data_IF_090242232716
#
_entry.id   IF_090242232716
#
_cell.length_a   1.000
_cell.length_b   1.000
_cell.length_c   1.000
_cell.angle_alpha   90.00
_cell.angle_beta   90.00
_cell.angle_gamma   90.00
#
_symmetry.space_group_name_H-M   'P 1'
#
loop_
_entity.id
_entity.type
_entity.pdbx_description
1 polymer ?
#
# COMPACT_ATOMS: atom_id res chain seq x y z
N UNK A 1 5.46 -13.91 28.20
CA UNK A 1 6.29 -12.93 28.02
C UNK A 1 5.81 -11.49 28.46
N UNK A 2 6.02 -9.86 28.85
CA UNK A 2 5.86 -9.13 28.99
C UNK A 2 5.02 -8.32 27.55
N UNK A 3 4.21 -7.73 27.71
CA UNK A 3 2.76 -7.43 26.54
C UNK A 3 3.57 -5.94 25.98
N UNK A 4 3.24 -5.97 24.81
CA UNK A 4 2.91 -4.57 23.89
C UNK A 4 3.43 -3.04 24.56
N UNK A 5 5.01 -2.71 24.03
CA UNK A 5 4.93 -1.32 24.59
C UNK A 5 4.26 -0.87 23.12
N UNK A 6 3.42 0.01 23.01
CA UNK A 6 3.18 1.68 22.02
C UNK A 6 3.14 1.65 20.83
N UNK A 7 3.26 0.51 20.07
CA UNK A 7 2.57 1.48 18.51
C UNK A 7 1.80 2.14 18.48
N UNK A 8 1.75 3.18 17.81
CA UNK A 8 1.08 4.42 17.83
C UNK A 8 0.34 4.15 16.79
N UNK A 9 -1.28 4.71 17.04
CA UNK A 9 -2.30 3.85 15.86
C UNK A 9 -2.07 4.36 14.54
N UNK A 10 -2.32 4.09 13.40
CA UNK A 10 -2.49 4.55 12.11
C UNK A 10 -2.62 6.05 12.32
N UNK A 11 -4.15 6.39 12.49
CA UNK A 11 -4.65 8.18 12.81
C UNK A 11 -3.62 9.07 13.55
N UNK A 12 -2.85 8.20 14.50
CA UNK A 12 -1.73 9.16 15.04
C UNK A 12 -0.43 8.98 14.47
N UNK A 13 -0.02 8.50 13.49
CA UNK A 13 0.91 8.17 12.72
C UNK A 13 0.69 9.50 11.88
N UNK A 14 -0.79 9.69 11.22
CA UNK A 14 -1.20 10.35 9.97
C UNK A 14 -1.46 11.69 10.44
N UNK A 15 -1.76 11.58 11.40
CA UNK A 15 -1.96 13.32 12.34
C UNK A 15 -0.56 13.80 12.44
N UNK A 16 0.40 12.75 12.72
CA UNK A 16 2.03 13.81 12.53
C UNK A 16 2.11 14.18 11.10
N UNK A 17 1.88 14.41 10.32
CA UNK A 17 1.73 14.52 8.70
C UNK A 17 1.68 15.78 8.33
N UNK A 18 2.53 16.46 7.60
CA UNK A 18 1.89 18.09 7.17
C UNK A 18 0.03 17.63 6.78
N UNK A 19 -0.20 19.01 6.69
CA UNK A 19 -1.73 19.07 6.27
C UNK A 19 -2.30 18.32 4.76
N UNK A 20 -1.01 18.83 3.95
CA UNK A 20 -1.41 18.35 2.26
C UNK A 20 -0.84 16.84 2.22
N UNK A 21 -0.20 16.31 3.03
CA UNK A 21 0.35 14.86 3.06
C UNK A 21 -0.49 14.02 3.86
N UNK A 22 -1.03 14.74 4.74
CA UNK A 22 -2.20 14.06 5.66
C UNK A 22 -3.66 13.59 5.05
N UNK A 23 -3.99 14.88 4.15
CA UNK A 23 -5.58 14.68 3.32
C UNK A 23 -5.07 13.46 2.49
N UNK A 24 -4.04 13.31 1.42
CA UNK A 24 -3.85 12.41 0.66
C UNK A 24 -3.66 11.05 1.45
N UNK A 25 -3.34 10.84 2.13
CA UNK A 25 -3.10 9.28 2.70
C UNK A 25 -4.58 8.98 4.05
N UNK A 26 -5.10 10.07 4.57
CA UNK A 26 -6.96 9.58 4.76
C UNK A 26 -7.08 9.23 3.71
N UNK A 27 -7.28 10.20 2.17
CA UNK A 27 -8.07 9.57 0.93
C UNK A 27 -7.94 8.22 0.80
N UNK A 28 -6.73 7.79 1.41
CA UNK A 28 -5.86 6.56 0.66
C UNK A 28 -6.90 5.33 1.61
N UNK A 29 -6.26 5.74 3.27
CA UNK A 29 -7.12 5.16 4.12
C UNK A 29 -8.16 4.85 4.24
N UNK A 30 -9.12 5.99 4.31
CA UNK A 30 -10.56 5.99 3.57
C UNK A 30 -11.47 4.66 2.37
N UNK A 31 -10.68 5.21 1.40
CA UNK A 31 -11.03 4.12 0.13
C UNK A 31 -10.75 2.55 0.26
N UNK A 32 -9.48 2.09 1.31
CA UNK A 32 -8.88 0.87 1.28
C UNK A 32 -9.30 0.47 2.51
N UNK A 33 -10.06 1.14 3.45
CA UNK A 33 -10.61 0.60 4.39
C UNK A 33 -12.18 0.26 3.90
N UNK A 34 -12.74 0.70 3.04
CA UNK A 34 -14.14 0.55 1.94
C UNK A 34 -13.84 -0.53 1.51
N UNK A 35 -12.88 -1.10 1.26
CA UNK A 35 -12.54 -2.81 0.66
C UNK A 35 -13.11 -3.78 1.81
N UNK A 36 -13.62 -4.36 1.80
CA UNK A 36 -14.51 -5.33 3.11
C UNK A 36 -13.94 -6.10 3.66
N UNK A 37 -13.58 -6.50 4.69
CA UNK A 37 -11.85 -7.25 5.06
C UNK A 37 -11.13 -6.95 5.72
N UNK A 38 -10.60 -5.27 5.25
CA UNK A 38 -9.36 -4.76 5.44
C UNK A 38 -8.82 -4.16 7.26
N UNK A 39 -8.18 -4.56 7.32
CA UNK A 39 -7.66 -4.04 8.62
C UNK A 39 -6.44 -3.09 8.83
N UNK A 40 -6.14 -2.29 9.21
CA UNK A 40 -4.87 -1.21 9.52
C UNK A 40 -4.28 -1.38 10.73
N UNK A 41 -3.22 -1.01 10.72
CA UNK A 41 -2.18 -1.29 11.89
C UNK A 41 -0.95 -0.77 11.16
N UNK A 42 -0.07 -0.05 12.28
CA UNK A 42 1.30 0.35 11.76
C UNK A 42 2.37 -0.69 11.82
N UNK A 43 3.18 -0.77 10.63
CA UNK A 43 4.08 -1.02 10.67
C UNK A 43 5.43 -0.35 10.81
N UNK A 44 6.69 -0.91 11.76
CA UNK A 44 7.58 -0.35 11.96
C UNK A 44 8.62 -0.38 10.87
N UNK A 45 9.02 0.27 9.87
CA UNK A 45 9.86 -0.17 9.11
C UNK A 45 11.38 0.53 9.40
N UNK A 46 12.37 -0.64 9.56
CA UNK A 46 13.78 -0.42 10.37
C UNK A 46 14.68 -0.03 9.44
N UNK A 47 14.56 0.07 8.34
CA UNK A 47 15.34 0.69 6.74
C UNK A 47 14.84 2.65 7.08
N UNK A 48 13.59 3.03 7.17
CA UNK A 48 13.84 4.57 7.79
C UNK A 48 13.56 4.79 8.84
N UNK A 49 13.55 3.45 10.12
CA UNK A 49 13.29 3.77 11.46
C UNK A 49 11.93 4.68 11.89
N UNK A 50 11.14 4.32 11.17
CA UNK A 50 9.67 4.88 11.20
C UNK A 50 8.42 4.08 11.26
N UNK A 51 7.72 4.23 11.88
CA UNK A 51 6.05 4.24 11.80
C UNK A 51 5.38 4.13 10.32
N UNK A 52 4.71 3.58 10.09
CA UNK A 52 4.03 3.81 8.88
C UNK A 52 3.10 2.75 8.82
N UNK A 53 1.85 3.76 8.25
CA UNK A 53 0.21 3.11 7.89
C UNK A 53 0.74 2.36 6.87
N UNK A 54 0.05 0.83 7.54
CA UNK A 54 0.11 -0.14 6.82
C UNK A 54 -1.30 -1.38 7.03
N UNK A 55 -2.04 -1.53 5.84
CA UNK A 55 -2.87 -2.05 5.67
C UNK A 55 -3.38 -3.93 5.02
N UNK A 56 -4.23 -4.24 5.36
CA UNK A 56 -3.87 -5.98 5.25
C UNK A 56 -5.22 -6.39 5.22
N UNK A 57 -5.61 -7.38 4.48
CA UNK A 57 -6.80 -8.19 4.06
C UNK A 57 -6.01 -9.32 4.55
N UNK A 58 -7.18 -10.52 5.37
CA UNK A 58 -6.52 -12.10 5.46
C UNK A 58 -5.14 -12.26 5.93
N UNK A 59 -4.30 -11.19 6.80
CA UNK A 59 -3.11 -11.63 6.86
C UNK A 59 -2.00 -11.38 5.95
N UNK A 60 -2.79 -10.84 4.53
CA UNK A 60 -1.57 -10.24 3.70
C UNK A 60 -2.10 -8.96 3.46
N UNK A 61 0.01 -8.50 3.85
CA UNK A 61 -0.33 -6.74 3.18
C UNK A 61 -0.93 -6.41 2.13
N UNK A 62 -1.64 -5.58 1.96
CA UNK A 62 -2.19 -4.51 0.95
C UNK A 62 -1.28 -3.82 0.06
N UNK A 63 -0.90 -2.70 0.87
CA UNK A 63 0.14 -1.61 1.01
C UNK A 63 0.13 -1.29 2.11
N UNK A 64 1.45 -0.22 1.89
CA UNK A 64 1.29 0.57 3.47
C UNK A 64 2.60 2.27 2.39
N UNK A 65 2.56 3.27 3.42
CA UNK A 65 2.50 4.74 3.07
C UNK A 65 3.62 5.04 3.99
N UNK A 66 4.92 5.43 3.52
CA UNK A 66 6.36 6.26 3.86
C UNK A 66 6.34 7.64 3.74
N UNK A 67 6.31 8.24 4.77
CA UNK A 67 6.49 10.18 4.46
C UNK A 67 7.59 10.09 5.23
N UNK A 68 8.55 10.37 4.08
CA UNK A 68 9.76 10.66 4.23
C UNK A 68 9.79 11.97 4.10
N UNK A 69 10.88 12.76 4.92
CA UNK A 69 10.87 14.74 4.79
C UNK A 69 10.94 14.85 3.16
N UNK A 70 10.93 14.22 2.24
CA UNK A 70 11.27 14.97 1.18
C UNK A 70 9.71 14.17 0.16
N UNK A 71 9.46 13.41 -0.12
CA UNK A 71 8.44 12.59 -0.19
C UNK A 71 7.09 11.92 0.65
N UNK A 72 6.09 11.49 -0.25
CA UNK A 72 5.37 10.59 0.26
C UNK A 72 5.24 9.58 -0.45
N UNK A 73 5.32 8.17 0.13
CA UNK A 73 5.41 7.02 -0.97
C UNK A 73 4.56 6.00 -0.27
N UNK A 74 3.37 5.34 -1.24
CA UNK A 74 3.01 4.24 -1.17
C UNK A 74 3.54 3.19 -1.84
N UNK A 75 3.84 1.76 -1.09
CA UNK A 75 4.22 0.84 -1.47
C UNK A 75 3.79 -0.35 -1.27
N UNK A 76 3.52 -1.80 -2.10
CA UNK A 76 2.93 -1.73 -2.46
C UNK A 76 4.05 -3.86 -3.10
N UNK A 77 3.87 -4.77 -2.17
CA UNK A 77 4.66 -6.07 -3.00
C UNK A 77 3.93 -6.52 -3.90
N UNK A 78 4.42 -7.38 -4.96
CA UNK A 78 4.11 -7.97 -6.44
C UNK A 78 4.88 -9.39 -6.65
N UNK A 79 4.22 -10.53 -6.59
CA UNK A 79 4.82 -11.61 -6.72
C UNK A 79 4.81 -11.64 -8.47
N UNK A 80 5.56 -11.91 -8.54
CA UNK A 80 5.96 -12.51 -10.22
C UNK A 80 4.93 -13.57 -10.67
N UNK A 81 5.03 -14.47 -9.88
CA UNK A 81 4.02 -16.01 -10.40
C UNK A 81 2.59 -15.89 -10.21
N UNK A 82 2.20 -14.74 -9.56
CA UNK A 82 0.76 -14.46 -8.83
C UNK A 82 0.02 -13.46 -8.88
N UNK A 83 0.69 -12.46 -8.30
CA UNK A 83 -0.14 -11.41 -8.74
C UNK A 83 0.14 -10.15 -9.90
N UNK A 84 1.36 -10.39 -10.07
CA UNK A 84 1.82 -9.58 -11.35
C UNK A 84 0.83 -10.35 -12.96
N UNK A 85 0.92 -11.66 -12.94
CA UNK A 85 -0.03 -11.77 -13.64
C UNK A 85 -1.56 -11.29 -13.69
N UNK A 86 -2.07 -11.63 -13.06
CA UNK A 86 -3.07 -10.81 -12.45
C UNK A 86 -3.46 -9.55 -12.76
N UNK A 87 -2.30 -8.86 -12.35
CA UNK A 87 -2.75 -7.28 -12.66
C UNK A 87 -2.32 -6.81 -14.37
N UNK A 88 -1.66 -7.54 -14.96
CA UNK A 88 -1.22 -7.30 -16.26
C UNK A 88 -2.86 -7.77 -17.28
N UNK A 89 -3.65 -8.60 -16.67
CA UNK A 89 -4.79 -9.31 -17.26
C UNK A 89 -5.99 -8.24 -17.03
N UNK A 90 -5.56 -7.29 -16.08
CA UNK A 90 -6.76 -6.59 -15.65
C UNK A 90 -7.16 -5.41 -16.56
N UNK A 91 -8.47 -5.44 -17.36
CA UNK A 91 -8.93 -4.10 -17.34
C UNK A 91 -9.15 -2.90 -17.17
N UNK A 92 -9.08 -2.91 -15.44
CA UNK A 92 -9.56 -1.56 -15.11
C UNK A 92 -7.83 -0.90 -14.36
N UNK A 93 -6.98 -1.13 -15.13
CA UNK A 93 -5.93 -0.75 -14.82
C UNK A 93 -4.85 0.55 -16.09
N UNK A 94 -4.76 1.83 -15.37
CA UNK A 94 -3.76 2.70 -16.39
C UNK A 94 -2.93 1.68 -16.96
N UNK A 95 -2.45 2.59 -18.63
CA UNK A 95 -1.42 1.92 -19.19
C UNK A 95 0.18 1.78 -17.97
N UNK A 96 0.11 3.39 -17.61
CA UNK A 96 1.04 3.38 -16.25
C UNK A 96 0.98 2.68 -15.43
N UNK A 97 0.44 2.19 -14.92
CA UNK A 97 0.19 1.23 -14.03
C UNK A 97 0.87 -0.28 -14.28
N UNK A 98 0.25 -0.46 -15.52
CA UNK A 98 0.79 -1.58 -15.97
C UNK A 98 2.20 -1.56 -16.46
N UNK A 99 2.84 -0.50 -16.70
CA UNK A 99 4.21 0.09 -16.83
C UNK A 99 4.86 -0.31 -15.91
N UNK A 100 4.21 0.41 -15.03
CA UNK A 100 5.58 0.26 -13.14
C UNK A 100 5.25 -1.12 -13.30
N UNK A 101 4.43 -1.60 -13.23
CA UNK A 101 4.24 -3.25 -12.90
C UNK A 101 5.23 -4.15 -13.52
N UNK A 102 5.42 -3.99 -15.19
CA UNK A 102 6.22 -4.33 -15.68
C UNK A 102 7.75 -4.20 -15.46
N UNK A 103 8.34 -2.70 -15.38
CA UNK A 103 9.41 -2.14 -15.20
C UNK A 103 10.19 -2.24 -13.96
N UNK A 104 9.35 -2.31 -12.69
CA UNK A 104 10.07 -2.52 -11.61
C UNK A 104 10.58 -4.17 -11.31
N UNK A 105 11.95 -3.97 -10.79
CA UNK A 105 12.74 -5.47 -10.53
C UNK A 105 12.31 -6.26 -9.64
N UNK A 106 12.59 -7.50 -10.13
CA UNK A 106 11.79 -8.26 -9.01
C UNK A 106 13.53 -9.12 -8.25
N UNK A 107 14.13 -8.80 -7.59
CA UNK A 107 15.55 -9.35 -7.07
C UNK A 107 15.45 -10.73 -6.34
N UNK A 108 14.12 -11.09 -5.87
CA UNK A 108 13.41 -12.07 -5.11
C UNK A 108 12.19 -12.22 -5.55
N UNK A 109 11.81 -12.52 -6.44
CA UNK A 109 10.62 -12.95 -7.18
C UNK A 109 9.61 -12.41 -6.56
N UNK A 110 9.69 -10.88 -6.42
CA UNK A 110 8.81 -9.91 -5.73
C UNK A 110 9.43 -9.05 -5.84
N UNK A 111 8.62 -8.03 -6.75
CA UNK A 111 8.15 -6.70 -7.04
C UNK A 111 8.13 -5.63 -5.95
N UNK A 112 8.87 -4.93 -5.86
CA UNK A 112 8.43 -3.34 -4.39
C UNK A 112 7.89 -2.38 -5.06
N UNK A 113 6.94 -2.27 -5.73
CA UNK A 113 6.07 -0.90 -6.34
C UNK A 113 6.11 0.16 -5.56
N UNK A 114 6.76 1.07 -6.08
CA UNK A 114 6.86 2.29 -4.93
C UNK A 114 6.10 3.64 -6.03
N UNK A 115 5.06 3.89 -5.46
CA UNK A 115 4.70 5.02 -6.09
C UNK A 115 4.72 6.43 -5.58
N UNK A 116 5.39 7.40 -5.60
CA UNK A 116 5.28 9.11 -4.61
C UNK A 116 3.40 9.22 -5.20
N UNK A 117 3.16 9.82 -4.00
CA UNK A 117 1.74 10.52 -3.72
C UNK A 117 1.95 11.61 -4.06
N UNK A 118 1.78 12.74 -4.59
CA UNK A 118 1.64 13.95 -4.53
C UNK A 118 0.32 15.26 -4.71
N UNK A 119 -0.90 13.81 -5.45
CA UNK A 119 -1.90 14.72 -5.87
C UNK A 119 -3.00 13.40 -5.34
N UNK A 120 -4.43 13.75 -5.84
CA UNK A 120 -5.29 12.65 -5.45
C UNK A 120 -5.51 11.87 -6.33
N UNK A 121 -4.77 12.05 -7.83
CA UNK A 121 -4.62 11.48 -8.78
C UNK A 121 -3.70 10.41 -8.77
N UNK A 122 -2.73 10.50 -7.94
CA UNK A 122 -2.19 9.44 -7.40
C UNK A 122 -2.58 8.45 -6.66
N UNK A 123 -3.31 9.01 -5.66
CA UNK A 123 -3.63 8.52 -4.73
C UNK A 123 -4.97 7.05 -5.47
N UNK A 124 -5.73 7.66 -6.22
CA UNK A 124 -6.61 7.35 -7.52
C UNK A 124 -5.84 5.86 -7.67
N UNK A 125 -4.72 6.36 -8.45
CA UNK A 125 -3.83 5.51 -9.57
C UNK A 125 -3.56 4.31 -8.52
N UNK A 126 -2.99 4.34 -7.23
CA UNK A 126 -2.37 3.66 -6.94
C UNK A 126 -3.88 2.69 -5.66
N UNK A 127 -4.92 3.57 -5.60
CA UNK A 127 -5.88 2.19 -5.34
C UNK A 127 -6.41 1.39 -6.17
N UNK A 128 -6.47 1.79 -7.73
CA UNK A 128 -6.85 0.67 -8.39
C UNK A 128 -5.86 -0.34 -8.59
N UNK A 129 -4.19 -0.46 -8.00
CA UNK A 129 -3.62 -1.75 -7.66
C UNK A 129 -3.90 -2.24 -6.35
N UNK A 130 -3.99 -1.71 -5.59
CA UNK A 130 -4.97 -1.75 -4.23
C UNK A 130 -6.08 -2.83 -4.45
N UNK A 131 -7.03 -2.33 -5.33
CA UNK A 131 -8.05 -3.12 -5.59
C UNK A 131 -8.10 -4.79 -6.00
N UNK A 132 -6.86 -4.25 -7.68
CA UNK A 132 -7.04 -5.59 -8.03
C UNK A 132 -6.10 -6.15 -7.15
N UNK A 133 -5.33 -6.31 -5.95
CA UNK A 133 -4.58 -6.82 -4.64
C UNK A 133 -5.25 -7.62 -3.97
N UNK A 134 -7.06 -6.94 -3.87
CA UNK A 134 -7.42 -7.20 -2.76
C UNK A 134 -8.28 -8.43 -3.14
N UNK A 135 -9.00 -7.86 -5.01
CA UNK A 135 -9.51 -9.25 -5.29
C UNK A 135 -8.76 -10.26 -5.73
N UNK A 136 -7.65 -10.95 -5.95
CA UNK A 136 -6.60 -11.30 -5.62
C UNK A 136 -6.81 -12.46 -4.23
N UNK A 137 -6.36 -11.68 -3.64
CA UNK A 137 -6.16 -12.41 -2.19
C UNK A 137 -7.70 -12.98 -1.99
N UNK A 138 -8.96 -12.40 -2.31
CA UNK A 138 -10.56 -12.61 -1.90
C UNK A 138 -10.79 -13.70 -2.67
N UNK A 139 -10.03 -13.91 -4.26
CA UNK A 139 -10.32 -15.03 -5.08
C UNK A 139 -9.58 -16.07 -4.90
N UNK A 140 -8.44 -16.13 -4.49
CA UNK A 140 -7.32 -16.91 -4.37
C UNK A 140 -7.21 -18.01 -3.34
N UNK A 141 -8.59 -17.79 -2.44
CA UNK A 141 -8.47 -18.77 -0.99
C UNK A 141 -7.72 -18.74 -0.02
N UNK A 142 -6.71 -17.68 -0.11
CA UNK A 142 -5.62 -17.67 1.08
C UNK A 142 -6.35 -16.72 2.29
#
# INVERSE_FOLDING_TARGET
MPLHQDSPTVLSVIDGMTKKRRALVMRLREIVLSLGGVEERTLYDHFCREWTPAFYTRGTQLCHVHDFGADLRATMFVGMKTLEPFIMASDGLSLENHRMVAETPAPRNTKELRMPITSMKDVDEFVALVRVKWEFVHRAGV
#
